data_IF_339817484297
#
_entry.id   IF_339817484297
#
_cell.length_a   1.000
_cell.length_b   1.000
_cell.length_c   1.000
_cell.angle_alpha   90.00
_cell.angle_beta   90.00
_cell.angle_gamma   90.00
#
_symmetry.space_group_name_H-M   'P 1'
#
loop_
_entity.id
_entity.type
_entity.pdbx_description
1 polymer ?
#
# COMPACT_ATOMS: atom_id res chain seq x y z
N UNK A 1 2.36 -8.13 -24.58
CA UNK A 1 2.05 -9.23 -23.99
C UNK A 1 2.66 -9.38 -22.72
N UNK A 2 2.57 -8.36 -21.60
CA UNK A 2 3.17 -8.97 -20.12
C UNK A 2 2.28 -9.87 -19.65
N UNK A 3 3.30 -11.23 -18.78
CA UNK A 3 2.41 -12.49 -18.10
C UNK A 3 0.98 -12.61 -17.69
N UNK A 4 0.17 -12.51 -18.01
CA UNK A 4 -0.91 -13.22 -17.53
C UNK A 4 -0.97 -14.76 -17.00
N UNK A 5 -0.22 -14.89 -16.65
CA UNK A 5 -0.13 -16.71 -16.31
C UNK A 5 0.55 -17.48 -14.74
N UNK A 6 -0.97 -16.30 -13.84
CA UNK A 6 -0.25 -16.54 -12.33
C UNK A 6 -1.54 -15.81 -11.89
N UNK A 7 -2.46 -15.17 -12.23
CA UNK A 7 -2.96 -14.81 -11.17
C UNK A 7 -4.17 -15.23 -10.55
N UNK A 8 -4.17 -16.38 -10.70
CA UNK A 8 -5.25 -17.02 -9.70
C UNK A 8 -4.67 -18.03 -8.47
N UNK A 9 -3.97 -17.26 -7.96
CA UNK A 9 -3.63 -17.72 -6.51
C UNK A 9 -4.52 -16.57 -6.03
N UNK A 10 -5.55 -16.87 -5.93
CA UNK A 10 -6.59 -15.98 -5.40
C UNK A 10 -6.65 -15.11 -4.37
N UNK A 11 -6.58 -13.70 -4.92
CA UNK A 11 -6.58 -12.71 -4.35
C UNK A 11 -7.67 -12.16 -3.60
N UNK A 12 -7.82 -13.07 -2.07
CA UNK A 12 -8.80 -12.99 -1.35
C UNK A 12 -8.98 -11.66 -0.94
N UNK A 13 -8.26 -10.35 -0.84
CA UNK A 13 -9.06 -9.54 -0.09
C UNK A 13 -7.55 -8.57 -0.62
N UNK A 14 -8.33 -7.00 -1.33
CA UNK A 14 -7.16 -6.01 -1.65
C UNK A 14 -7.49 -4.75 -0.79
N UNK A 15 -7.08 -4.33 -0.02
CA UNK A 15 -6.68 -2.35 -0.24
C UNK A 15 -5.95 -1.52 -1.32
N UNK A 16 -6.65 -0.90 -1.44
CA UNK A 16 -5.47 0.22 -2.65
C UNK A 16 -5.50 1.31 -1.86
N UNK A 17 -4.56 2.17 -1.23
CA UNK A 17 -4.29 3.52 -0.90
C UNK A 17 -3.82 4.13 -1.44
N UNK A 18 -4.00 5.46 -2.31
CA UNK A 18 -3.37 6.55 -2.99
C UNK A 18 -2.41 7.76 -2.72
N UNK A 19 -1.53 8.02 -2.84
CA UNK A 19 -0.75 8.57 -2.21
C UNK A 19 0.13 9.46 -3.20
N UNK A 20 -0.64 10.60 -3.30
CA UNK A 20 0.31 11.36 -4.79
C UNK A 20 0.35 10.55 -6.11
N UNK A 21 1.84 10.58 -5.96
CA UNK A 21 2.61 9.85 -6.87
C UNK A 21 2.76 8.28 -6.80
N UNK A 22 2.68 7.69 -5.63
CA UNK A 22 2.64 6.40 -5.29
C UNK A 22 1.19 5.84 -4.85
N UNK A 23 1.33 4.83 -5.00
CA UNK A 23 0.22 4.16 -4.68
C UNK A 23 0.47 2.73 -3.90
N UNK A 24 -0.20 2.42 -2.57
CA UNK A 24 0.11 1.25 -1.88
C UNK A 24 -1.03 0.27 -2.38
N UNK A 25 -0.74 -0.89 -2.47
CA UNK A 25 -1.77 -2.30 -2.24
C UNK A 25 -1.45 -3.11 -0.77
N UNK A 26 -2.44 -3.37 -0.33
CA UNK A 26 -2.27 -4.42 0.56
C UNK A 26 -3.43 -6.00 0.38
N UNK A 27 -2.65 -6.71 -0.14
CA UNK A 27 -3.35 -7.60 -0.88
C UNK A 27 -3.03 -8.97 0.01
N UNK A 28 -4.07 -9.50 0.46
CA UNK A 28 -4.12 -11.07 1.40
C UNK A 28 -4.16 -12.21 0.38
N UNK A 29 -3.28 -12.86 0.01
CA UNK A 29 -3.03 -14.01 -0.75
C UNK A 29 -2.76 -15.35 -0.07
N UNK A 30 -3.52 -16.83 -0.63
CA UNK A 30 -3.76 -18.29 -0.04
C UNK A 30 -1.87 -18.63 -0.76
N UNK A 31 -1.46 -19.10 -0.24
CA UNK A 31 -0.42 -20.33 -0.56
C UNK A 31 -1.22 -21.79 -0.54
N UNK A 32 -0.30 -22.87 -1.47
CA UNK A 32 -0.94 -23.98 -2.20
C UNK A 32 -0.83 -24.89 -1.06
N UNK A 33 -0.74 -24.30 0.42
CA UNK A 33 -0.98 -25.40 1.51
C UNK A 33 -2.90 -24.63 2.32
N UNK A 34 -3.25 -23.88 1.74
CA UNK A 34 -4.01 -23.04 2.10
C UNK A 34 -3.76 -22.04 2.97
N UNK A 35 -2.54 -21.35 3.42
CA UNK A 35 -2.02 -20.50 4.30
C UNK A 35 -2.25 -19.39 3.65
N UNK A 36 -2.38 -18.01 4.78
CA UNK A 36 -2.68 -16.71 4.07
C UNK A 36 -1.39 -15.81 4.59
N UNK A 37 -0.98 -15.16 3.07
CA UNK A 37 0.00 -14.32 3.80
C UNK A 37 -0.30 -12.78 3.18
N UNK A 38 0.08 -11.78 3.50
CA UNK A 38 0.19 -10.19 2.95
C UNK A 38 1.48 -9.82 1.91
N UNK A 39 0.91 -9.34 0.53
CA UNK A 39 1.73 -8.45 0.08
C UNK A 39 1.35 -7.10 0.33
N UNK A 40 2.32 -6.52 0.42
CA UNK A 40 2.04 -4.60 0.59
C UNK A 40 3.50 -4.26 -0.55
N UNK A 41 2.55 -3.81 -1.50
CA UNK A 41 3.44 -3.39 -2.82
C UNK A 41 3.38 -1.70 -2.82
N UNK A 42 4.55 -1.45 -2.74
CA UNK A 42 4.33 0.41 -3.27
C UNK A 42 4.46 0.35 -5.05
N UNK A 43 3.90 1.11 -5.42
CA UNK A 43 3.82 1.40 -6.71
C UNK A 43 4.17 2.78 -6.94
N UNK A 44 5.65 3.43 -7.23
CA UNK A 44 5.77 4.99 -7.74
C UNK A 44 5.94 5.15 -8.81
N UNK A 45 5.05 6.20 -9.43
CA UNK A 45 5.13 6.68 -11.10
C UNK A 45 6.62 7.36 -11.02
N UNK A 46 7.03 7.00 -11.99
CA UNK A 46 8.42 8.44 -12.26
C UNK A 46 8.17 8.50 -13.66
N UNK A 47 8.25 9.69 -13.65
CA UNK A 47 8.44 11.12 -15.02
C UNK A 47 10.15 10.60 -15.92
N UNK A 48 9.84 9.96 -16.73
CA UNK A 48 11.54 10.55 -17.36
C UNK A 48 11.36 10.76 -18.29
N UNK A 49 11.80 12.11 -18.86
CA UNK A 49 11.22 13.56 -20.07
C UNK A 49 9.58 13.12 -20.28
N UNK A 50 9.69 12.90 -22.01
CA UNK A 50 8.44 12.36 -22.21
C UNK A 50 7.52 10.80 -21.75
N UNK A 51 8.43 10.23 -21.24
CA UNK A 51 8.21 8.75 -20.57
C UNK A 51 7.61 8.57 -19.26
N UNK A 52 6.79 8.06 -19.05
CA UNK A 52 6.22 7.72 -17.50
C UNK A 52 6.54 5.55 -17.31
N UNK A 53 7.81 5.73 -16.00
CA UNK A 53 6.98 4.01 -15.65
C UNK A 53 6.94 4.30 -14.44
N UNK A 54 6.65 2.88 -13.99
CA UNK A 54 6.42 2.30 -12.46
C UNK A 54 7.67 1.89 -11.99
N UNK A 55 8.33 2.17 -10.73
CA UNK A 55 8.85 1.60 -9.74
C UNK A 55 8.09 1.10 -8.78
N UNK A 56 8.32 -0.41 -8.42
CA UNK A 56 7.39 -1.05 -7.43
C UNK A 56 7.97 -1.86 -6.20
N UNK A 57 8.39 -1.32 -5.19
CA UNK A 57 8.93 -2.21 -4.27
C UNK A 57 7.71 -3.23 -3.51
N UNK A 58 7.94 -4.28 -3.75
CA UNK A 58 7.15 -5.75 -3.12
C UNK A 58 7.73 -6.47 -1.39
N UNK A 59 6.54 -6.14 -0.73
CA UNK A 59 7.16 -7.09 0.93
C UNK A 59 6.15 -7.96 0.91
N UNK A 60 6.67 -9.55 1.11
CA UNK A 60 5.85 -10.27 0.95
C UNK A 60 5.87 -10.88 3.09
N UNK A 61 4.57 -10.91 3.64
CA UNK A 61 4.74 -10.82 5.43
C UNK A 61 4.04 -12.24 5.09
N UNK A 62 4.27 -13.21 5.95
CA UNK A 62 3.49 -14.63 6.39
C UNK A 62 2.59 -14.72 7.83
N UNK A 63 2.21 -15.58 7.84
CA UNK A 63 1.21 -14.99 9.10
C UNK A 63 2.02 -15.39 10.69
N UNK A 64 3.10 -15.68 10.53
CA UNK A 64 3.74 -15.99 11.80
C UNK A 64 4.46 -14.40 11.95
N UNK A 65 4.77 -13.26 11.20
CA UNK A 65 5.19 -12.44 11.64
C UNK A 65 4.27 -11.52 11.64
N UNK A 66 3.16 -11.45 11.51
CA UNK A 66 1.87 -10.81 11.43
C UNK A 66 2.13 -9.64 12.78
N UNK A 67 2.05 -10.39 13.99
CA UNK A 67 2.29 -9.81 15.17
C UNK A 67 3.28 -8.52 15.59
N UNK A 68 4.38 -9.38 14.89
CA UNK A 68 5.87 -8.20 15.29
C UNK A 68 5.66 -7.35 13.92
N UNK A 69 5.32 -7.39 12.90
CA UNK A 69 5.38 -7.09 12.38
C UNK A 69 4.28 -5.26 12.68
N UNK A 70 3.33 -5.86 13.11
CA UNK A 70 2.07 -4.41 12.98
C UNK A 70 2.12 -3.96 14.26
N UNK A 71 2.97 -5.00 15.52
CA UNK A 71 3.18 -4.16 16.75
C UNK A 71 4.43 -2.86 16.25
N UNK A 72 5.49 -3.68 15.59
CA UNK A 72 6.74 -2.62 15.12
C UNK A 72 6.34 -1.26 14.77
N UNK A 73 5.07 -1.66 13.32
CA UNK A 73 4.58 -0.39 12.50
C UNK A 73 4.46 0.59 13.48
N UNK A 74 3.25 0.02 14.27
CA UNK A 74 2.55 1.19 15.34
C UNK A 74 3.16 1.86 16.02
N UNK A 75 4.15 0.90 16.40
CA UNK A 75 4.97 1.85 17.43
C UNK A 75 5.84 2.74 17.12
N UNK A 76 6.73 2.13 15.64
CA UNK A 76 7.22 3.42 14.90
C UNK A 76 6.16 4.56 14.58
N UNK A 77 4.94 4.28 14.26
CA UNK A 77 4.33 5.51 13.62
C UNK A 77 3.70 6.50 14.83
N UNK A 78 3.78 6.01 16.12
CA UNK A 78 2.99 6.44 17.19
C UNK A 78 4.39 7.44 17.62
N UNK A 79 5.10 7.22 17.52
CA UNK A 79 6.44 7.26 17.84
C UNK A 79 6.89 8.96 17.18
N UNK A 80 6.25 8.83 15.89
CA UNK A 80 6.38 10.01 14.90
C UNK A 80 5.33 11.06 15.24
N UNK A 81 3.84 10.73 15.62
CA UNK A 81 2.83 11.18 16.02
C UNK A 81 3.35 12.22 17.29
N UNK A 82 3.67 11.50 18.37
CA UNK A 82 3.54 11.82 19.61
C UNK A 82 4.49 12.38 20.08
N UNK A 83 6.18 12.04 19.67
CA UNK A 83 7.23 12.34 20.07
C UNK A 83 8.02 13.39 18.85
N UNK A 84 7.73 13.03 17.96
CA UNK A 84 8.60 13.81 16.77
C UNK A 84 7.35 15.11 16.15
N UNK A 85 6.26 14.78 15.86
CA UNK A 85 5.73 15.84 15.25
C UNK A 85 4.30 15.95 16.05
N UNK A 86 4.06 16.32 17.57
CA UNK A 86 3.29 16.67 18.30
C UNK A 86 2.39 17.32 17.47
N UNK A 87 2.75 18.56 16.81
CA UNK A 87 1.74 19.49 16.66
C UNK A 87 1.22 19.76 15.10
N UNK A 88 1.41 18.21 14.18
CA UNK A 88 0.94 18.29 13.19
C UNK A 88 -0.26 17.24 13.61
N UNK A 89 -1.40 17.71 12.97
CA UNK A 89 -2.60 17.27 12.50
C UNK A 89 -3.22 16.56 11.10
N UNK A 90 -3.20 15.00 11.86
CA UNK A 90 -2.33 14.27 11.02
C UNK A 90 -4.37 13.90 9.84
N UNK A 91 -5.09 14.18 10.81
CA UNK A 91 -6.39 13.74 10.17
C UNK A 91 -6.72 14.83 9.06
N UNK A 92 -6.15 15.70 8.61
CA UNK A 92 -6.46 16.74 7.80
C UNK A 92 -6.04 16.18 6.35
N UNK A 93 -4.95 14.81 5.97
CA UNK A 93 -5.04 14.56 5.30
C UNK A 93 -5.76 13.20 4.45
N UNK A 94 -6.74 13.19 5.59
CA UNK A 94 -7.96 12.10 5.37
C UNK A 94 -8.90 12.67 4.56
N UNK A 95 -8.85 14.21 4.71
CA UNK A 95 -10.10 14.98 3.73
C UNK A 95 -9.34 14.97 2.43
N UNK A 96 -8.22 15.24 2.38
CA UNK A 96 -7.56 15.43 0.74
C UNK A 96 -7.34 14.68 -0.50
N UNK A 97 -7.86 13.68 0.36
CA UNK A 97 -7.80 11.99 -0.70
C UNK A 97 -9.16 11.78 -0.89
N UNK A 98 -10.14 12.31 -0.45
CA UNK A 98 -11.28 12.15 -0.77
C UNK A 98 -11.82 13.04 -2.12
N UNK A 99 -11.46 14.68 -1.63
CA UNK A 99 -11.81 15.40 -2.69
C UNK A 99 -10.80 15.38 -3.99
N UNK A 100 -9.65 14.94 -3.85
CA UNK A 100 -9.03 14.28 -5.28
C UNK A 100 -9.19 13.12 -5.75
N UNK A 101 -10.28 12.17 -4.63
CA UNK A 101 -10.67 10.90 -5.53
C UNK A 101 -11.89 11.31 -6.31
N UNK A 102 -12.65 12.29 -5.89
CA UNK A 102 -14.09 12.27 -6.64
C UNK A 102 -13.84 14.15 -8.06
N UNK A 103 -12.51 14.25 -7.90
CA UNK A 103 -12.14 15.16 -8.80
C UNK A 103 -11.48 13.73 -10.33
N UNK A 104 -10.99 12.95 -9.56
CA UNK A 104 -10.89 11.83 -11.14
C UNK A 104 -12.13 10.89 -11.41
N UNK A 105 -13.11 11.48 -11.29
CA UNK A 105 -14.19 10.93 -11.90
C UNK A 105 -14.97 11.13 -12.54
N UNK A 106 -14.15 11.69 -13.98
CA UNK A 106 -15.26 12.16 -14.99
C UNK A 106 -14.06 12.16 -16.12
N UNK A 107 -14.01 11.11 -16.79
CA UNK A 107 -14.21 10.65 -18.49
C UNK A 107 -14.09 9.34 -19.11
#
# INVERSE_FOLDING_TARGET
MEDQRGYDREEIFSKKVKAGKRTYFFDIKSTRANDYYLTITESKRRVNGDSFSYEKHKIFLYKEDFFKFVEALNETVDHVKNELLPDVDFDQYEQEEEESSNELKWE
#
